data_IF_192368414635
#
_entry.id   IF_192368414635
#
_cell.length_a   1.000
_cell.length_b   1.000
_cell.length_c   1.000
_cell.angle_alpha   90.00
_cell.angle_beta   90.00
_cell.angle_gamma   90.00
#
_symmetry.space_group_name_H-M   'P 1'
#
loop_
_entity.id
_entity.type
_entity.pdbx_description
1 polymer ?
#
# COMPACT_ATOMS: atom_id res chain seq x y z
N UNK A 1 7.03 -17.66 -8.02
CA UNK A 1 6.15 -17.25 -6.90
C UNK A 1 6.66 -16.47 -5.61
N UNK A 2 8.10 -17.05 -5.53
CA UNK A 2 8.85 -16.47 -4.54
C UNK A 2 8.66 -14.94 -4.56
N UNK A 3 9.95 -14.68 -5.91
CA UNK A 3 9.10 -13.62 -6.05
C UNK A 3 8.19 -12.55 -6.23
N UNK A 4 6.92 -13.34 -6.90
CA UNK A 4 5.84 -12.45 -6.40
C UNK A 4 5.26 -12.11 -5.06
N UNK A 5 5.39 -13.19 -4.79
CA UNK A 5 5.05 -12.65 -2.70
C UNK A 5 5.69 -11.50 -2.51
N UNK A 6 7.35 -12.16 -2.52
CA UNK A 6 7.96 -10.93 -1.99
C UNK A 6 7.35 -9.52 -2.43
N UNK A 7 7.81 -9.43 -4.05
CA UNK A 7 7.56 -7.78 -4.72
C UNK A 7 6.06 -7.49 -3.77
N UNK A 8 4.83 -8.28 -3.79
CA UNK A 8 3.88 -7.65 -3.11
C UNK A 8 4.14 -6.94 -1.97
N UNK A 9 5.05 -8.00 -1.12
CA UNK A 9 5.06 -7.47 0.85
C UNK A 9 5.79 -6.21 0.36
N UNK A 10 7.25 -6.18 -0.86
CA UNK A 10 7.24 -4.84 -0.65
C UNK A 10 6.59 -3.33 -0.97
N UNK A 11 5.89 -3.74 -1.95
CA UNK A 11 4.93 -3.01 -2.33
C UNK A 11 4.34 -2.40 -1.46
N UNK A 12 3.48 -3.21 -0.71
CA UNK A 12 2.52 -3.04 0.57
C UNK A 12 3.36 -2.02 1.24
N UNK A 13 4.53 -2.66 1.73
CA UNK A 13 5.19 -1.61 3.24
C UNK A 13 5.92 -0.56 2.67
N UNK A 14 6.52 -0.33 1.32
CA UNK A 14 6.85 0.78 1.30
C UNK A 14 5.22 1.82 0.99
N UNK A 15 4.44 1.45 1.10
CA UNK A 15 2.90 2.66 0.60
C UNK A 15 2.33 2.90 2.30
N UNK A 16 3.15 2.25 3.17
CA UNK A 16 2.67 2.39 4.55
C UNK A 16 2.72 3.77 5.14
N UNK A 17 3.78 4.26 4.87
CA UNK A 17 4.53 5.52 5.17
C UNK A 17 3.63 6.87 4.21
N UNK A 18 4.11 6.71 2.97
CA UNK A 18 3.35 7.91 2.07
C UNK A 18 2.27 8.03 2.25
N UNK A 19 1.29 6.78 2.64
CA UNK A 19 -0.42 7.43 2.96
C UNK A 19 -0.63 7.78 3.97
N UNK A 20 -0.06 7.22 5.57
CA UNK A 20 0.48 7.92 6.88
C UNK A 20 0.25 9.33 6.62
N UNK A 21 1.50 10.01 5.77
CA UNK A 21 1.53 11.68 5.22
C UNK A 21 0.33 11.92 4.62
N UNK A 22 0.30 11.38 3.49
CA UNK A 22 -1.10 11.85 2.88
C UNK A 22 -2.28 11.90 3.55
N UNK A 23 -2.58 11.27 4.74
CA UNK A 23 -3.28 11.65 5.72
C UNK A 23 -3.34 12.89 6.37
N UNK A 24 -1.96 12.78 6.57
CA UNK A 24 -1.19 14.16 7.51
C UNK A 24 -1.79 15.95 6.67
N UNK A 25 -1.53 15.45 5.80
CA UNK A 25 -1.69 16.66 4.34
C UNK A 25 -2.84 16.86 4.46
N UNK A 26 -3.54 15.93 3.75
CA UNK A 26 -5.11 16.34 3.47
C UNK A 26 -6.31 16.61 4.92
N UNK A 27 -5.23 16.45 5.84
CA UNK A 27 -6.15 16.97 7.16
C UNK A 27 -6.09 18.13 7.29
N UNK A 28 -5.08 18.98 6.80
CA UNK A 28 -4.54 20.35 6.75
C UNK A 28 -5.21 21.17 5.82
N UNK A 29 -6.05 20.28 4.22
CA UNK A 29 -6.88 21.79 3.02
C UNK A 29 -7.56 22.07 3.97
N UNK A 30 -8.10 23.65 3.86
CA UNK A 30 -9.21 23.84 4.41
C UNK A 30 -10.93 22.84 4.02
N UNK A 31 -10.72 22.47 2.81
CA UNK A 31 -12.11 21.79 1.82
C UNK A 31 -11.39 20.44 1.25
N UNK A 32 -10.82 19.62 1.94
CA UNK A 32 -10.95 18.35 1.52
C UNK A 32 -12.09 17.69 1.76
N UNK A 33 -12.36 16.93 0.64
CA UNK A 33 -13.61 16.40 0.68
C UNK A 33 -13.64 14.82 1.33
N UNK A 34 -14.69 14.70 2.54
CA UNK A 34 -14.71 13.75 3.03
C UNK A 34 -14.73 12.45 2.44
N UNK A 35 -15.02 11.95 1.15
CA UNK A 35 -15.43 11.21 0.50
C UNK A 35 -13.43 10.44 0.28
N UNK A 36 -12.84 11.31 0.09
CA UNK A 36 -11.27 11.50 -0.14
C UNK A 36 -10.49 11.12 1.25
N UNK A 37 -10.98 11.91 2.27
CA UNK A 37 -10.72 11.81 3.21
C UNK A 37 -10.64 10.00 3.87
N UNK A 38 -12.29 9.92 4.03
CA UNK A 38 -12.70 8.50 4.17
C UNK A 38 -11.79 7.24 3.32
N UNK A 39 -12.45 8.23 1.97
CA UNK A 39 -11.23 6.49 1.59
C UNK A 39 -9.82 6.36 1.04
N UNK A 40 -8.98 7.62 1.73
CA UNK A 40 -7.97 6.95 1.79
C UNK A 40 -7.03 6.62 3.38
N UNK A 41 -8.30 6.79 4.54
CA UNK A 41 -7.91 6.43 5.77
C UNK A 41 -8.51 4.61 5.12
N UNK A 42 -9.53 4.10 4.82
CA UNK A 42 -9.95 3.10 4.16
C UNK A 42 -9.06 2.02 3.11
N UNK A 43 -7.85 3.10 2.56
CA UNK A 43 -6.89 2.15 1.92
C UNK A 43 -6.22 2.33 2.58
N UNK A 44 -5.55 2.57 3.66
CA UNK A 44 -4.54 2.70 4.77
C UNK A 44 -4.91 0.91 5.58
N UNK A 45 -6.08 0.78 5.89
CA UNK A 45 -6.81 -0.14 6.73
C UNK A 45 -6.37 -1.19 5.97
N UNK A 46 -6.87 -1.62 4.63
CA UNK A 46 -6.89 -2.45 3.77
C UNK A 46 -5.24 -2.92 3.01
N UNK A 47 -4.58 -1.66 3.45
CA UNK A 47 -2.82 -2.21 3.08
C UNK A 47 -2.32 -3.01 4.33
N UNK A 48 -3.08 -2.65 5.47
CA UNK A 48 -2.27 -3.50 6.67
C UNK A 48 -3.14 -4.77 6.75
N UNK A 49 -4.43 -4.93 6.40
CA UNK A 49 -5.15 -6.22 5.76
C UNK A 49 -4.11 -7.42 4.76
N UNK A 50 -3.85 -6.58 3.48
CA UNK A 50 -3.36 -7.30 3.00
C UNK A 50 -1.59 -7.54 3.19
N UNK A 51 -1.25 -6.60 3.70
CA UNK A 51 0.36 -7.00 4.84
C UNK A 51 0.55 -8.49 5.25
N UNK A 52 -0.84 -8.63 6.38
CA UNK A 52 -1.22 -9.62 6.59
C UNK A 52 -1.50 -10.86 5.94
N UNK A 53 -2.38 -10.80 4.94
CA UNK A 53 -2.88 -12.09 3.90
C UNK A 53 -1.49 -12.81 3.36
N UNK A 54 -0.49 -11.49 2.98
CA UNK A 54 0.80 -11.77 1.98
C UNK A 54 1.55 -12.58 2.73
N UNK A 55 2.03 -12.34 4.10
CA UNK A 55 2.80 -12.94 5.17
C UNK A 55 2.54 -14.41 5.17
N UNK A 56 0.77 -14.66 5.26
CA UNK A 56 0.61 -15.57 5.69
C UNK A 56 0.40 -16.48 4.38
N UNK A 57 0.76 -15.90 3.35
CA UNK A 57 0.90 -17.20 1.89
C UNK A 57 2.29 -16.86 1.78
N UNK A 58 3.46 -16.41 2.06
CA UNK A 58 4.60 -16.41 2.54
C UNK A 58 5.07 -17.59 3.25
N UNK A 59 4.35 -17.83 4.28
CA UNK A 59 4.73 -18.28 5.36
C UNK A 59 4.49 -20.35 4.88
N UNK A 60 3.05 -20.37 4.63
CA UNK A 60 2.26 -21.24 3.78
C UNK A 60 2.76 -22.12 2.26
N UNK A 61 3.18 -21.08 1.65
CA UNK A 61 3.48 -21.16 -0.10
C UNK A 61 5.70 -21.90 -0.16
N UNK A 62 6.25 -20.99 1.06
CA UNK A 62 7.56 -20.80 0.49
C UNK A 62 8.22 -21.52 1.58
N UNK A 63 7.56 -22.06 2.92
CA UNK A 63 8.30 -22.67 4.08
C UNK A 63 9.15 -21.85 4.80
N UNK A 64 9.02 -20.22 4.49
CA UNK A 64 9.99 -19.23 4.79
C UNK A 64 9.26 -18.94 6.78
N UNK A 65 10.52 -19.25 7.17
CA UNK A 65 10.13 -19.11 8.68
C UNK A 65 9.41 -17.73 9.04
N UNK A 66 9.32 -16.76 10.64
CA UNK A 66 8.88 -16.03 10.77
C UNK A 66 9.53 -14.62 9.81
N UNK A 67 8.90 -14.54 8.86
CA UNK A 67 8.85 -12.91 8.69
C UNK A 67 8.09 -11.98 9.68
N UNK A 68 9.26 -11.40 10.35
CA UNK A 68 8.61 -10.27 10.78
C UNK A 68 7.98 -9.08 10.07
N UNK A 69 6.55 -9.21 10.01
CA UNK A 69 5.52 -8.36 9.76
C UNK A 69 6.39 -7.04 10.48
N UNK A 70 7.01 -5.99 9.32
CA UNK A 70 7.17 -4.72 9.74
C UNK A 70 6.36 -3.81 10.20
N UNK A 71 5.53 -4.56 11.06
CA UNK A 71 4.24 -3.64 11.14
C UNK A 71 4.46 -3.18 12.68
N UNK A 72 5.68 -2.88 13.42
CA UNK A 72 6.37 -2.48 13.89
C UNK A 72 6.38 -0.62 13.81
N UNK A 73 5.17 0.30 13.31
CA UNK A 73 5.79 1.55 12.98
C UNK A 73 5.48 2.08 14.15
N UNK A 74 6.39 2.15 15.05
CA UNK A 74 6.93 2.84 16.05
C UNK A 74 6.49 4.39 16.05
N UNK A 75 5.34 4.84 16.28
CA UNK A 75 4.97 6.12 15.91
C UNK A 75 6.64 6.96 16.73
N UNK A 76 7.07 7.79 16.10
CA UNK A 76 7.91 8.94 16.10
C UNK A 76 7.96 9.74 15.33
N UNK A 77 6.14 10.92 15.06
CA UNK A 77 6.06 11.59 14.80
C UNK A 77 6.96 12.87 15.33
N UNK A 78 7.93 12.85 15.19
CA UNK A 78 8.80 14.39 14.71
C UNK A 78 8.10 15.07 13.82
N UNK A 79 7.79 16.68 14.27
CA UNK A 79 7.17 17.51 13.59
C UNK A 79 8.51 18.02 13.33
N UNK A 80 9.18 17.67 12.21
CA UNK A 80 10.20 18.40 11.33
C UNK A 80 9.12 19.47 10.94
N UNK A 81 9.79 20.86 11.26
CA UNK A 81 8.92 21.86 11.10
C UNK A 81 9.94 22.26 9.66
N UNK A 82 9.30 21.68 8.75
CA UNK A 82 9.67 22.18 7.41
C UNK A 82 8.60 23.00 6.92
N UNK A 83 8.99 24.48 6.14
CA UNK A 83 8.61 25.45 5.69
C UNK A 83 7.59 24.49 4.72
N UNK A 84 6.12 24.60 4.75
CA UNK A 84 5.02 24.11 4.40
C UNK A 84 5.39 24.64 2.81
N UNK A 85 5.71 23.54 1.96
CA UNK A 85 5.03 24.17 0.84
C UNK A 85 4.01 24.69 0.08
N UNK A 86 3.91 26.09 -0.72
CA UNK A 86 3.50 26.45 -1.42
C UNK A 86 1.78 25.47 -1.41
N UNK A 87 0.68 25.91 -0.98
CA UNK A 87 -0.23 24.79 -1.19
C UNK A 87 -0.56 24.37 -2.17
N UNK A 88 -0.51 24.92 -3.34
CA UNK A 88 -0.49 24.23 -5.10
C UNK A 88 0.63 22.96 -5.14
N UNK A 89 1.82 23.64 -4.92
CA UNK A 89 2.88 22.48 -4.52
C UNK A 89 2.83 21.23 -3.63
N UNK A 90 2.16 21.45 -2.50
CA UNK A 90 1.17 20.19 -1.41
C UNK A 90 0.42 19.53 -2.51
N UNK A 91 -0.66 20.34 -3.04
CA UNK A 91 -1.56 19.82 -3.64
C UNK A 91 -1.06 18.38 -4.97
N UNK A 92 -0.23 19.19 -5.41
CA UNK A 92 0.09 18.72 -6.96
C UNK A 92 1.48 17.36 -6.68
N UNK A 93 1.94 17.00 -5.62
CA UNK A 93 2.66 16.05 -4.82
C UNK A 93 1.69 14.59 -3.99
N UNK A 94 0.19 15.16 -3.46
CA UNK A 94 0.05 14.47 -2.94
C UNK A 94 -0.73 14.01 -4.38
N UNK A 95 -1.24 14.68 -4.78
CA UNK A 95 -1.98 14.14 -6.01
C UNK A 95 -0.53 12.88 -7.26
N UNK A 96 0.25 13.49 -7.40
CA UNK A 96 1.45 12.52 -7.76
C UNK A 96 1.28 11.07 -7.05
N UNK A 97 1.29 11.36 -5.67
CA UNK A 97 1.33 10.19 -4.67
C UNK A 97 0.55 9.29 -4.85
N UNK A 98 -0.64 9.74 -5.21
CA UNK A 98 -2.01 8.80 -5.13
C UNK A 98 -2.30 8.21 -7.07
N UNK A 99 -1.52 8.86 -7.73
CA UNK A 99 -1.09 8.42 -9.07
C UNK A 99 -0.14 7.19 -9.29
N UNK A 100 1.09 7.32 -8.43
CA UNK A 100 1.53 6.50 -8.12
C UNK A 100 0.92 4.77 -7.37
N UNK A 101 0.15 5.54 -6.48
CA UNK A 101 -0.31 4.22 -5.56
C UNK A 101 -1.19 3.98 -6.47
N UNK A 102 -2.54 3.98 -7.41
CA UNK A 102 -2.94 3.65 -7.84
C UNK A 102 -2.41 2.42 -9.11
N UNK A 103 -0.97 2.89 -9.30
CA UNK A 103 0.03 2.33 -10.16
C UNK A 103 0.35 0.71 -9.96
N UNK A 104 0.79 1.16 -8.35
CA UNK A 104 1.68 0.01 -7.76
C UNK A 104 0.48 -1.36 -7.20
N UNK A 105 -0.79 -0.33 -6.56
CA UNK A 105 -2.00 -1.09 -5.96
C UNK A 105 -2.56 -2.19 -6.97
N UNK A 106 -2.43 -1.79 -8.81
CA UNK A 106 -2.81 -2.18 -9.41
C UNK A 106 -1.59 -3.52 -9.84
N UNK A 107 -0.32 -3.22 -9.89
CA UNK A 107 0.62 -4.05 -9.94
C UNK A 107 0.57 -5.09 -8.81
N UNK A 108 0.38 -4.75 -7.53
CA UNK A 108 0.33 -5.47 -6.37
C UNK A 108 -1.26 -6.92 -6.45
N UNK A 109 -2.45 -5.97 -7.26
CA UNK A 109 -3.25 -7.46 -7.65
C UNK A 109 -3.06 -7.83 -9.12
N UNK A 110 -2.13 -7.92 -10.37
CA UNK A 110 -2.00 -8.26 -10.84
C UNK A 110 -0.78 -9.32 -10.47
N UNK A 111 -0.33 -9.02 -9.72
CA UNK A 111 0.86 -10.54 -9.42
C UNK A 111 0.16 -11.36 -8.46
N UNK A 112 -1.09 -10.59 -7.67
CA UNK A 112 -1.91 -11.48 -6.76
C UNK A 112 -2.52 -12.24 -7.65
N UNK A 113 -3.19 -11.85 -8.75
CA UNK A 113 -4.14 -13.02 -9.62
C UNK A 113 -2.96 -13.73 -10.12
N UNK A 114 -1.54 -13.46 -11.08
CA UNK A 114 -0.75 -14.36 -11.36
C UNK A 114 -0.35 -15.24 -10.57
N UNK A 115 -0.72 -15.58 -9.12
CA UNK A 115 -0.12 -16.21 -7.89
C UNK A 115 -0.87 -16.76 -8.03
N UNK A 116 -2.39 -16.44 -7.73
CA UNK A 116 -3.72 -17.63 -7.67
C UNK A 116 -3.80 -18.39 -8.90
N UNK A 117 -3.59 -17.89 -9.95
CA UNK A 117 -3.51 -18.45 -11.40
C UNK A 117 -2.47 -19.33 -11.13
N UNK A 118 -1.27 -19.60 -10.92
CA UNK A 118 -0.12 -20.86 -11.26
C UNK A 118 -0.66 -21.95 -9.80
N UNK A 119 -0.95 -21.05 -9.16
CA UNK A 119 -1.62 -22.71 -8.10
C UNK A 119 -2.96 -23.02 -7.70
N UNK A 120 -3.82 -22.27 -9.17
CA UNK A 120 -4.79 -23.20 -8.71
C UNK A 120 -4.49 -23.96 -10.42
N UNK A 121 -3.44 -24.50 -11.11
CA UNK A 121 -3.31 -25.20 -11.93
C UNK A 121 -4.75 -25.64 -13.34
N UNK A 122 -5.21 -24.23 -13.46
CA UNK A 122 -6.23 -24.28 -14.20
C UNK A 122 -6.11 -23.62 -15.57
N UNK A 123 -6.57 -23.79 -16.88
CA UNK A 123 -6.92 -23.10 -17.80
C UNK A 123 -7.44 -22.19 -17.81
N UNK A 124 -7.73 -21.62 -16.78
CA UNK A 124 -8.78 -20.36 -16.57
C UNK A 124 -8.63 -19.14 -16.56
N UNK A 125 -7.04 -18.73 -16.47
CA UNK A 125 -6.45 -17.25 -16.26
C UNK A 125 -6.26 -16.99 -17.56
N UNK A 126 -7.19 -17.10 -18.94
CA UNK A 126 -7.15 -16.57 -19.91
C UNK A 126 -8.58 -15.67 -20.21
N UNK A 127 -9.08 -15.35 -19.06
CA UNK A 127 -10.71 -14.38 -19.20
C UNK A 127 -10.65 -13.51 -18.18
N UNK A 128 -10.15 -12.27 -17.85
CA UNK A 128 -11.02 -11.15 -17.17
C UNK A 128 -10.19 -9.42 -17.58
#
# INVERSE_FOLDING_TARGET
DKWLLHSVLMLVQSWMEPLMYLQTTLNRYDDAPDALLNKTKWVSDKLLSLEQGVVVLIRKMLDEGILTSSSIFEHALNPYDEQSPEMLESVLRDYNLLICFKKDAHKMETFLKLLKCRQSNKLSCLSY
#
